data_IF_651379163286
#
_entry.id   IF_651379163286
#
_cell.length_a   1.000
_cell.length_b   1.000
_cell.length_c   1.000
_cell.angle_alpha   90.00
_cell.angle_beta   90.00
_cell.angle_gamma   90.00
#
_symmetry.space_group_name_H-M   'P 1'
#
loop_
_entity.id
_entity.type
_entity.pdbx_description
1 polymer ?
#
# COMPACT_ATOMS: atom_id res chain seq x y z
N UNK A 1 2.71 32.77 -3.69
CA UNK A 1 3.92 33.49 -4.68
C UNK A 1 4.74 33.09 -5.20
N UNK A 2 5.30 34.18 -6.46
CA UNK A 2 6.00 33.31 -7.17
C UNK A 2 6.21 31.81 -7.46
N UNK A 3 5.84 30.59 -7.93
CA UNK A 3 6.44 29.55 -8.28
C UNK A 3 7.95 29.74 -8.71
N UNK A 4 8.77 29.10 -8.01
CA UNK A 4 10.37 28.93 -8.47
C UNK A 4 10.17 28.71 -9.80
N UNK A 5 9.91 29.43 -10.94
CA UNK A 5 10.35 29.26 -12.14
C UNK A 5 11.85 29.68 -12.30
N UNK A 6 12.88 28.67 -12.53
CA UNK A 6 14.26 28.74 -12.56
C UNK A 6 14.09 29.76 -13.87
N UNK A 7 14.77 31.15 -13.63
CA UNK A 7 14.87 32.28 -13.99
C UNK A 7 15.57 31.85 -15.08
N UNK A 8 14.77 32.01 -16.43
CA UNK A 8 14.82 32.02 -17.47
C UNK A 8 16.23 33.15 -17.70
N UNK A 9 17.42 32.88 -18.17
CA UNK A 9 18.72 34.02 -17.68
C UNK A 9 18.08 34.91 -18.35
N UNK A 10 18.91 36.11 -17.58
CA UNK A 10 18.22 37.47 -18.58
C UNK A 10 18.52 37.48 -20.03
N UNK A 11 19.49 36.82 -20.62
CA UNK A 11 20.21 36.74 -21.68
C UNK A 11 19.56 35.76 -22.80
N UNK A 12 18.07 34.89 -22.33
CA UNK A 12 17.32 34.12 -22.74
C UNK A 12 16.17 34.79 -23.46
N UNK A 13 16.18 35.72 -22.31
CA UNK A 13 14.76 36.46 -22.68
C UNK A 13 14.30 37.24 -23.93
N UNK A 14 13.33 37.31 -24.60
CA UNK A 14 13.53 38.22 -26.22
C UNK A 14 13.79 39.87 -25.57
N UNK A 15 14.01 40.31 -24.41
CA UNK A 15 14.66 41.91 -24.04
C UNK A 15 15.87 41.53 -24.48
N UNK A 16 16.68 40.42 -23.74
CA UNK A 16 18.03 40.35 -23.95
C UNK A 16 18.69 40.12 -25.51
N UNK A 17 17.91 39.20 -26.15
CA UNK A 17 17.96 38.89 -27.93
C UNK A 17 17.72 40.24 -28.29
N UNK A 18 16.99 41.25 -28.12
CA UNK A 18 17.01 42.19 -28.68
C UNK A 18 18.01 43.75 -28.57
N UNK A 19 18.77 43.54 -26.96
CA UNK A 19 19.81 44.07 -26.62
C UNK A 19 20.81 43.49 -27.48
N UNK A 20 21.10 42.07 -27.78
CA UNK A 20 22.20 41.66 -28.74
C UNK A 20 22.28 42.20 -30.26
N UNK A 21 21.04 42.04 -30.54
CA UNK A 21 20.48 42.59 -32.06
C UNK A 21 21.16 43.87 -32.23
N UNK A 22 20.41 44.70 -31.52
CA UNK A 22 20.74 46.24 -31.31
C UNK A 22 22.44 46.44 -31.02
N UNK A 23 23.17 45.50 -30.21
CA UNK A 23 24.33 46.03 -30.48
C UNK A 23 25.49 45.25 -31.39
N UNK A 24 25.03 43.86 -31.94
CA UNK A 24 25.52 44.13 -33.56
C UNK A 24 25.06 45.09 -34.60
N UNK A 25 23.86 45.84 -34.80
CA UNK A 25 23.89 46.68 -35.75
C UNK A 25 24.51 48.22 -35.39
N UNK A 26 24.58 48.25 -34.14
CA UNK A 26 25.29 49.19 -33.38
C UNK A 26 27.07 49.21 -34.02
N UNK A 27 27.44 48.16 -33.61
CA UNK A 27 29.08 47.95 -33.61
C UNK A 27 29.08 47.57 -35.45
N UNK A 28 28.14 47.02 -35.98
CA UNK A 28 28.19 46.87 -37.88
C UNK A 28 28.23 48.49 -38.37
N UNK A 29 27.08 49.35 -37.91
CA UNK A 29 27.61 50.74 -38.09
C UNK A 29 28.86 51.68 -37.82
N UNK A 30 29.55 51.07 -36.67
CA UNK A 30 30.87 51.77 -36.50
C UNK A 30 31.67 51.19 -37.39
N UNK A 31 32.35 50.27 -38.11
CA UNK A 31 32.60 49.36 -39.21
C UNK A 31 33.84 48.59 -38.22
N UNK A 32 32.93 47.98 -37.28
CA UNK A 32 33.77 47.27 -36.01
C UNK A 32 33.15 45.64 -36.63
N UNK A 33 33.43 44.71 -38.00
CA UNK A 33 32.86 43.85 -38.22
C UNK A 33 33.24 42.45 -37.41
N UNK A 34 34.18 42.62 -36.66
CA UNK A 34 34.51 41.34 -35.88
C UNK A 34 33.54 41.04 -34.68
N UNK A 35 33.75 42.32 -34.19
CA UNK A 35 32.59 42.17 -33.00
C UNK A 35 30.89 42.14 -33.50
N UNK A 36 31.05 42.63 -34.28
CA UNK A 36 29.30 42.75 -34.99
C UNK A 36 28.88 41.17 -35.30
N UNK A 37 29.76 40.78 -35.67
CA UNK A 37 29.42 39.15 -36.16
C UNK A 37 29.31 38.15 -34.99
N UNK A 38 30.33 38.29 -34.26
CA UNK A 38 30.24 37.61 -32.62
C UNK A 38 29.10 37.79 -31.49
N UNK A 39 28.53 39.24 -31.83
CA UNK A 39 26.84 39.75 -31.22
C UNK A 39 25.78 39.02 -32.11
N UNK A 40 25.77 38.74 -33.14
CA UNK A 40 25.22 38.35 -34.08
C UNK A 40 24.84 36.62 -33.88
N UNK A 41 25.93 35.66 -33.70
CA UNK A 41 25.99 34.41 -33.11
C UNK A 41 25.32 34.40 -32.25
N UNK A 42 26.15 35.42 -30.90
CA UNK A 42 25.32 35.22 -29.51
C UNK A 42 23.70 35.50 -30.02
N UNK A 43 23.02 36.55 -30.73
CA UNK A 43 21.65 36.71 -31.04
C UNK A 43 20.85 35.16 -31.36
N UNK A 44 21.92 35.03 -32.31
CA UNK A 44 21.07 33.57 -32.77
C UNK A 44 20.96 32.63 -31.90
N UNK A 45 22.32 32.08 -31.29
CA UNK A 45 22.10 31.61 -29.98
C UNK A 45 20.96 31.35 -29.24
N UNK A 46 20.72 32.26 -28.45
CA UNK A 46 19.94 32.97 -27.79
C UNK A 46 18.32 32.85 -27.88
N UNK A 47 18.13 33.37 -29.87
CA UNK A 47 17.16 33.20 -30.17
C UNK A 47 16.96 31.26 -30.32
N UNK A 48 17.71 30.63 -30.61
CA UNK A 48 17.18 29.15 -30.76
C UNK A 48 17.34 28.79 -29.59
N UNK A 49 17.48 29.08 -28.24
CA UNK A 49 17.62 28.63 -27.17
C UNK A 49 16.19 28.93 -26.66
N UNK A 50 15.75 30.28 -26.66
CA UNK A 50 14.42 30.45 -26.05
C UNK A 50 12.74 29.89 -27.06
N UNK A 51 13.24 29.73 -28.58
CA UNK A 51 12.29 29.31 -29.26
C UNK A 51 12.51 27.75 -28.95
N UNK A 52 13.59 27.05 -28.20
CA UNK A 52 13.53 25.22 -27.89
C UNK A 52 12.47 25.35 -27.19
N UNK A 53 13.10 26.85 -26.07
CA UNK A 53 12.18 26.37 -24.56
C UNK A 53 10.47 26.82 -24.76
N UNK A 54 10.89 27.42 -25.56
CA UNK A 54 9.03 27.90 -25.36
C UNK A 54 8.27 26.77 -25.99
N UNK A 55 8.75 26.14 -27.33
CA UNK A 55 8.52 24.97 -28.11
C UNK A 55 8.44 23.69 -27.39
N UNK A 56 9.22 23.27 -27.13
CA UNK A 56 9.92 22.28 -26.42
C UNK A 56 8.92 20.87 -25.55
N UNK A 57 8.25 21.46 -24.95
CA UNK A 57 7.14 20.90 -24.04
C UNK A 57 5.63 20.83 -25.27
N UNK A 58 5.44 21.54 -26.30
CA UNK A 58 3.99 21.59 -26.49
C UNK A 58 3.51 20.28 -27.64
N UNK A 59 2.36 20.10 -27.44
CA UNK A 59 2.16 18.34 -27.48
C UNK A 59 3.68 17.05 -27.76
N UNK A 60 3.63 17.12 -26.82
CA UNK A 60 4.44 16.14 -25.72
C UNK A 60 3.11 15.73 -25.23
N UNK A 61 2.93 14.26 -25.54
CA UNK A 61 1.97 13.04 -24.74
C UNK A 61 2.98 12.18 -24.00
N UNK A 62 2.55 11.93 -22.37
CA UNK A 62 3.37 10.72 -21.93
C UNK A 62 2.58 9.74 -21.60
N UNK A 63 2.37 8.64 -21.47
CA UNK A 63 1.62 7.41 -21.31
C UNK A 63 2.46 6.89 -20.42
N UNK A 64 1.13 6.08 -19.49
CA UNK A 64 2.02 4.85 -18.18
C UNK A 64 0.90 4.52 -18.16
N UNK A 65 1.52 2.80 -17.88
CA UNK A 65 0.51 1.92 -18.17
C UNK A 65 -0.41 1.38 -16.56
N UNK A 66 -1.36 2.15 -16.79
CA UNK A 66 -2.34 1.78 -15.64
C UNK A 66 -2.33 0.24 -15.00
N UNK A 67 -1.42 -0.16 -13.95
CA UNK A 67 -1.70 -1.32 -12.75
C UNK A 67 -0.87 -1.01 -11.46
N UNK A 68 -1.33 -2.57 -10.79
CA UNK A 68 -1.27 -2.81 -9.28
C UNK A 68 0.35 -3.28 -9.47
N UNK A 69 1.47 -3.03 -9.00
CA UNK A 69 2.59 -3.49 -8.53
C UNK A 69 2.94 -3.75 -7.27
N UNK A 70 2.85 -5.02 -6.64
CA UNK A 70 3.08 -5.39 -5.78
C UNK A 70 4.83 -5.53 -5.07
N UNK A 71 5.55 -5.68 -4.21
CA UNK A 71 6.70 -6.46 -4.11
C UNK A 71 6.49 -5.64 -2.05
N UNK A 72 7.75 -7.03 -1.42
CA UNK A 72 7.97 -7.20 -0.52
C UNK A 72 9.49 -5.76 -0.10
N UNK A 73 9.22 -4.85 1.42
CA UNK A 73 10.65 -4.48 1.23
C UNK A 73 11.75 -4.79 1.19
N UNK A 74 12.70 -3.80 -0.01
CA UNK A 74 14.20 -4.35 -0.29
C UNK A 74 13.91 -4.91 -1.66
N UNK A 75 12.96 -5.11 -2.03
CA UNK A 75 12.24 -5.33 -3.25
C UNK A 75 12.38 -4.23 -4.60
N UNK A 76 11.83 -3.85 -5.83
CA UNK A 76 12.68 -3.10 -6.80
C UNK A 76 11.10 -3.44 -7.76
N UNK A 77 10.96 -1.92 -7.80
CA UNK A 77 9.55 -1.74 -9.02
C UNK A 77 10.28 -1.13 -10.08
N UNK A 78 9.62 -1.18 -11.57
CA UNK A 78 9.58 -0.59 -12.41
C UNK A 78 8.48 0.27 -13.11
N UNK A 79 8.72 1.65 -12.92
CA UNK A 79 7.75 2.52 -13.47
C UNK A 79 7.73 2.69 -14.98
N UNK A 80 7.34 1.54 -16.03
CA UNK A 80 7.47 2.25 -17.31
C UNK A 80 6.49 3.44 -18.14
N UNK A 81 7.15 3.98 -18.49
CA UNK A 81 6.79 4.96 -19.61
C UNK A 81 7.10 5.14 -20.95
N UNK A 82 5.97 5.70 -21.54
CA UNK A 82 6.06 6.51 -22.99
C UNK A 82 5.92 7.39 -23.01
N UNK A 83 6.78 8.18 -24.02
CA UNK A 83 6.81 9.83 -24.39
C UNK A 83 6.64 9.57 -26.17
N UNK A 84 5.64 10.07 -26.18
CA UNK A 84 5.37 10.97 -27.84
C UNK A 84 5.70 12.35 -28.19
N UNK A 85 6.62 12.83 -28.93
CA UNK A 85 7.32 14.30 -29.70
C UNK A 85 5.97 13.73 -30.90
N UNK A 86 4.83 14.70 -30.96
CA UNK A 86 4.06 14.80 -31.74
C UNK A 86 4.06 15.89 -32.80
N UNK A 87 5.35 16.40 -32.60
CA UNK A 87 5.88 18.36 -33.22
C UNK A 87 7.18 17.64 -34.39
N UNK A 88 7.24 18.22 -35.22
CA UNK A 88 8.48 18.89 -35.77
C UNK A 88 9.36 18.83 -35.26
N UNK A 89 9.91 19.58 -34.12
CA UNK A 89 11.02 19.97 -33.43
C UNK A 89 11.66 18.53 -32.68
N UNK A 90 12.69 17.88 -32.85
CA UNK A 90 13.25 17.17 -32.24
C UNK A 90 13.48 17.48 -30.86
N UNK A 91 13.49 16.60 -29.73
CA UNK A 91 13.66 16.91 -28.40
C UNK A 91 15.01 16.41 -27.76
N UNK A 92 15.94 16.85 -28.07
CA UNK A 92 16.82 16.58 -27.40
C UNK A 92 17.37 16.01 -26.18
N UNK A 93 16.93 15.91 -25.00
CA UNK A 93 16.40 15.08 -23.98
C UNK A 93 14.82 15.77 -23.57
N UNK A 94 14.83 14.62 -22.71
CA UNK A 94 13.48 14.79 -22.25
C UNK A 94 13.16 13.81 -20.77
N UNK A 95 13.38 14.52 -19.39
CA UNK A 95 12.84 13.86 -18.36
C UNK A 95 11.82 13.54 -17.78
N UNK A 96 11.21 12.92 -17.48
CA UNK A 96 10.23 12.09 -16.79
C UNK A 96 10.79 12.18 -15.23
N UNK A 97 10.19 12.95 -13.74
CA UNK A 97 9.95 13.20 -12.89
C UNK A 97 9.10 13.21 -12.17
N UNK A 98 9.07 12.15 -11.29
CA UNK A 98 7.52 11.77 -9.90
C UNK A 98 8.28 11.86 -9.19
N UNK A 99 6.82 13.22 -8.33
CA UNK A 99 7.24 12.98 -6.98
C UNK A 99 6.65 11.92 -5.79
N UNK A 100 7.66 11.63 -5.21
CA UNK A 100 7.73 10.23 -4.05
C UNK A 100 7.45 11.31 -2.55
N UNK A 101 6.61 10.60 -1.77
CA UNK A 101 6.21 11.12 -0.43
C UNK A 101 7.38 11.00 0.71
N UNK A 102 7.91 11.96 1.31
CA UNK A 102 9.05 12.22 1.91
C UNK A 102 9.35 10.92 3.14
N UNK A 103 9.99 9.85 2.68
CA UNK A 103 9.92 8.40 4.34
C UNK A 103 8.69 7.69 3.66
N UNK A 104 8.20 7.60 2.36
CA UNK A 104 7.09 6.98 1.88
C UNK A 104 7.53 5.24 1.82
N UNK A 105 6.57 4.79 1.19
CA UNK A 105 6.87 3.46 0.97
C UNK A 105 7.96 2.99 -0.26
N UNK A 106 8.00 4.12 -1.32
CA UNK A 106 8.46 3.86 -2.05
C UNK A 106 9.61 5.13 -2.34
N UNK A 107 10.99 4.94 -2.90
CA UNK A 107 11.98 5.62 -3.23
C UNK A 107 12.62 5.34 -3.95
N UNK A 108 13.46 6.15 -5.02
CA UNK A 108 14.30 5.96 -5.45
C UNK A 108 15.24 5.17 -5.79
N UNK A 109 15.72 3.93 -6.74
CA UNK A 109 16.66 2.71 -6.69
C UNK A 109 18.00 3.45 -7.10
N UNK A 110 18.38 4.29 -7.10
CA UNK A 110 19.84 4.62 -7.65
C UNK A 110 19.84 6.48 -7.43
N UNK A 111 21.19 6.67 -6.69
CA UNK A 111 21.08 8.11 -6.53
C UNK A 111 21.47 8.69 -7.68
N UNK A 112 21.67 8.32 -8.93
CA UNK A 112 21.05 9.02 -9.93
C UNK A 112 20.24 9.25 -10.60
N UNK A 113 19.26 8.50 -9.98
CA UNK A 113 17.77 8.95 -10.67
C UNK A 113 16.73 10.04 -9.58
N UNK A 114 17.57 10.13 -8.41
CA UNK A 114 17.26 10.96 -7.84
C UNK A 114 17.28 12.09 -7.52
N UNK A 115 15.86 12.66 -7.44
CA UNK A 115 15.80 14.37 -8.20
C UNK A 115 14.92 15.17 -6.89
N UNK A 116 15.09 16.19 -6.43
CA UNK A 116 14.06 16.83 -5.64
C UNK A 116 12.97 17.82 -6.60
N UNK A 117 11.87 17.42 -6.23
CA UNK A 117 10.80 18.57 -6.74
C UNK A 117 10.31 18.96 -5.87
N UNK A 118 9.26 20.12 -6.44
CA UNK A 118 8.72 20.95 -5.79
C UNK A 118 7.57 20.72 -6.28
N UNK A 119 6.58 20.22 -5.30
CA UNK A 119 5.36 19.43 -5.08
C UNK A 119 4.54 20.82 -4.57
N UNK A 120 3.67 21.28 -5.25
CA UNK A 120 2.57 22.69 -4.94
C UNK A 120 1.75 22.63 -4.30
N UNK A 121 1.40 21.00 -3.83
CA UNK A 121 0.76 20.70 -2.67
C UNK A 121 0.63 20.52 -1.18
N UNK A 122 2.10 20.00 -0.73
CA UNK A 122 2.66 20.37 0.25
C UNK A 122 3.40 21.19 0.40
N UNK A 123 3.74 22.38 -0.61
CA UNK A 123 4.14 23.80 -1.01
C UNK A 123 5.63 23.23 0.03
N UNK A 124 6.42 22.69 -0.45
CA UNK A 124 8.12 21.91 -0.46
C UNK A 124 8.46 21.15 -1.03
N UNK A 125 9.66 20.86 -1.04
CA UNK A 125 10.49 20.01 -2.09
C UNK A 125 10.56 18.73 -1.46
N UNK A 126 10.19 17.47 -1.89
CA UNK A 126 9.94 16.23 -2.15
C UNK A 126 10.83 15.47 -3.04
N UNK A 127 11.43 14.36 -2.10
CA UNK A 127 12.21 13.65 -3.21
C UNK A 127 11.13 12.98 -4.03
N UNK A 128 11.90 12.70 -5.63
CA UNK A 128 11.31 12.58 -6.51
C UNK A 128 12.20 11.35 -7.25
N UNK A 129 11.76 10.52 -8.13
CA UNK A 129 12.61 9.66 -9.03
C UNK A 129 12.56 9.86 -10.48
N UNK A 130 13.35 9.95 -11.13
CA UNK A 130 13.56 10.36 -12.67
C UNK A 130 14.56 9.12 -13.66
N UNK A 131 14.25 9.50 -15.15
CA UNK A 131 14.38 9.08 -16.09
C UNK A 131 14.69 10.04 -17.04
N UNK A 132 15.31 10.22 -17.36
CA UNK A 132 16.00 11.03 -18.61
C UNK A 132 16.14 10.04 -20.23
N UNK A 133 15.21 10.73 -21.07
CA UNK A 133 15.56 10.00 -22.09
C UNK A 133 16.32 10.79 -23.44
N UNK A 134 16.95 10.18 -24.29
CA UNK A 134 17.73 11.54 -24.93
C UNK A 134 16.71 10.98 -26.37
N UNK A 135 17.33 12.13 -27.32
CA UNK A 135 17.20 12.21 -28.61
C UNK A 135 15.62 11.59 -29.37
N UNK A 136 14.64 11.87 -28.85
CA UNK A 136 13.57 12.06 -29.40
C UNK A 136 13.08 13.00 -30.84
N UNK A 137 13.13 12.27 -32.38
CA UNK A 137 12.93 12.98 -33.56
C UNK A 137 11.31 13.41 -33.47
N UNK A 138 10.95 13.98 -34.70
CA UNK A 138 10.03 14.19 -35.11
C UNK A 138 8.99 13.41 -35.38
N UNK A 139 7.67 13.43 -34.55
CA UNK A 139 6.48 12.59 -34.59
C UNK A 139 6.92 10.79 -34.01
N UNK A 140 8.23 11.07 -32.98
CA UNK A 140 8.57 9.47 -32.80
C UNK A 140 8.21 9.27 -31.15
N UNK A 141 7.95 8.12 -30.71
CA UNK A 141 7.71 7.52 -29.21
C UNK A 141 8.77 6.82 -29.22
N UNK A 142 9.35 6.94 -27.69
CA UNK A 142 10.05 6.63 -26.97
C UNK A 142 9.61 5.75 -25.34
N UNK A 143 9.66 4.68 -25.23
CA UNK A 143 9.70 4.20 -23.96
C UNK A 143 11.22 3.71 -23.22
N UNK A 144 10.79 4.16 -21.98
CA UNK A 144 12.12 3.71 -20.72
C UNK A 144 11.48 3.28 -19.74
N UNK A 145 12.14 3.37 -18.69
CA UNK A 145 11.19 2.43 -17.39
C UNK A 145 12.41 3.75 -16.12
N UNK A 146 11.58 4.04 -14.75
CA UNK A 146 12.04 4.98 -13.70
C UNK A 146 12.31 3.76 -12.60
N UNK A 147 13.79 3.10 -12.65
CA UNK A 147 13.58 2.29 -11.29
C UNK A 147 13.37 2.79 -10.08
N UNK A 148 12.17 1.95 -9.34
CA UNK A 148 11.78 2.29 -8.09
C UNK A 148 12.55 1.12 -6.80
N UNK A 149 12.33 1.03 -5.49
CA UNK A 149 12.86 0.45 -4.92
C UNK A 149 11.43 0.92 -3.74
N UNK A 150 11.39 -0.63 -3.15
CA UNK A 150 10.61 -0.92 -1.96
C UNK A 150 10.93 -0.60 -0.81
N UNK A 151 10.13 0.26 0.55
CA UNK A 151 11.45 0.34 1.67
C UNK A 151 10.70 0.17 2.68
N UNK A 152 9.81 0.59 2.70
CA UNK A 152 8.84 0.46 3.93
C UNK A 152 6.82 0.13 3.17
N UNK A 153 5.95 -0.44 4.51
CA UNK A 153 4.97 -1.10 4.13
C UNK A 153 4.17 -0.13 3.57
N UNK A 154 3.16 0.21 2.56
CA UNK A 154 2.52 1.16 2.25
C UNK A 154 1.96 0.90 0.97
N UNK A 155 0.73 1.62 0.64
CA UNK A 155 0.48 2.23 -0.90
C UNK A 155 0.80 3.53 -1.52
N UNK A 156 1.84 3.73 -2.62
CA UNK A 156 2.22 4.73 -3.35
C UNK A 156 1.45 4.79 -4.72
N UNK A 157 0.82 5.55 -5.12
CA UNK A 157 0.29 6.07 -6.39
C UNK A 157 0.23 7.50 -6.72
N UNK A 158 1.13 7.32 -8.15
CA UNK A 158 1.85 8.03 -9.07
C UNK A 158 0.44 8.60 -9.75
N UNK A 159 0.16 10.01 -9.16
CA UNK A 159 -1.25 11.12 -9.51
C UNK A 159 -0.65 11.67 -10.98
N UNK A 160 1.03 12.13 -10.61
CA UNK A 160 1.09 13.17 -11.01
C UNK A 160 2.93 13.45 -11.58
N UNK A 161 3.45 13.82 -12.92
CA UNK A 161 4.59 13.58 -12.90
C UNK A 161 5.26 14.82 -14.13
N UNK A 162 6.39 15.18 -13.14
CA UNK A 162 7.22 16.53 -13.95
C UNK A 162 7.43 16.12 -14.79
N UNK A 163 7.52 16.79 -16.25
CA UNK A 163 8.26 16.69 -17.34
C UNK A 163 9.12 17.69 -18.00
N UNK A 164 10.24 17.65 -17.47
CA UNK A 164 11.24 18.74 -18.25
C UNK A 164 11.67 18.61 -19.65
N UNK A 165 12.05 19.23 -20.26
CA UNK A 165 12.62 19.53 -21.57
C UNK A 165 13.27 20.72 -21.83
N UNK A 166 14.71 20.81 -22.56
CA UNK A 166 15.18 22.29 -22.73
C UNK A 166 16.35 21.97 -24.09
N UNK A 167 17.23 22.85 -24.05
CA UNK A 167 18.11 23.15 -25.21
C UNK A 167 19.13 22.27 -24.94
N UNK A 168 20.45 22.43 -26.10
CA UNK A 168 21.35 21.40 -25.80
C UNK A 168 22.35 21.76 -24.91
N UNK A 169 21.97 23.40 -24.85
CA UNK A 169 23.28 24.08 -24.47
C UNK A 169 22.54 24.20 -22.45
N UNK A 170 21.12 23.93 -22.31
CA UNK A 170 20.93 23.90 -20.74
C UNK A 170 20.32 25.29 -20.42
N UNK A 171 20.36 26.49 -21.81
CA UNK A 171 20.08 27.83 -21.50
C UNK A 171 18.52 27.94 -20.77
N UNK A 172 18.01 26.98 -21.75
CA UNK A 172 16.57 27.29 -21.38
C UNK A 172 15.88 25.79 -21.22
N UNK A 173 15.62 25.93 -19.90
CA UNK A 173 14.66 24.35 -19.62
C UNK A 173 13.00 25.03 -19.10
N UNK A 174 12.80 24.19 -19.83
CA UNK A 174 10.77 24.20 -19.47
C UNK A 174 10.27 23.16 -18.37
N UNK A 175 9.18 23.30 -17.44
CA UNK A 175 8.98 22.10 -16.71
C UNK A 175 7.43 21.94 -16.83
N UNK A 176 6.61 20.86 -17.02
CA UNK A 176 5.63 21.12 -17.16
C UNK A 176 5.31 19.83 -16.13
N UNK A 177 3.68 19.91 -15.71
CA UNK A 177 3.60 18.98 -14.73
C UNK A 177 2.13 18.10 -15.36
N UNK A 178 2.53 16.69 -15.56
CA UNK A 178 1.32 15.77 -16.37
C UNK A 178 0.29 15.27 -15.35
N UNK A 179 -0.77 15.27 -15.72
CA UNK A 179 -1.87 14.59 -14.52
C UNK A 179 -2.03 13.25 -15.37
N UNK A 180 -2.48 12.14 -15.24
CA UNK A 180 -3.10 10.23 -15.49
C UNK A 180 -4.21 10.51 -15.12
N UNK A 181 -4.62 10.22 -16.09
CA UNK A 181 -5.92 9.63 -15.95
C UNK A 181 -6.29 8.27 -15.56
N UNK A 182 -5.62 7.56 -15.16
CA UNK A 182 -5.62 6.13 -14.52
C UNK A 182 -4.30 6.02 -13.60
N UNK A 183 -4.11 6.69 -12.87
CA UNK A 183 -2.61 6.61 -11.89
C UNK A 183 -2.14 5.35 -11.92
N UNK A 184 -0.78 4.85 -12.00
CA UNK A 184 -0.08 3.28 -11.35
C UNK A 184 -0.32 3.20 -9.60
N UNK A 185 -0.55 2.35 -9.53
CA UNK A 185 -0.05 1.97 -7.97
C UNK A 185 0.85 1.06 -7.35
N UNK A 186 1.40 1.40 -6.48
CA UNK A 186 2.55 0.43 -6.36
C UNK A 186 2.67 0.04 -4.54
N UNK A 187 2.14 -1.04 -4.13
CA UNK A 187 1.76 -1.32 -3.32
C UNK A 187 3.36 -2.25 -2.21
N UNK A 188 3.84 -1.38 -1.27
CA UNK A 188 4.92 -2.51 -0.39
C UNK A 188 4.23 -2.99 0.36
N UNK A 189 4.11 -4.45 0.41
CA UNK A 189 3.48 -5.81 1.63
C UNK A 189 4.18 -5.34 2.75
N UNK A 190 4.26 -5.91 4.07
CA UNK A 190 4.41 -5.43 5.07
C UNK A 190 5.83 -6.69 5.38
N UNK A 191 6.91 -6.18 6.04
CA UNK A 191 8.35 -7.36 5.87
C UNK A 191 7.42 -8.42 6.26
N UNK A 192 8.23 -9.55 6.06
CA UNK A 192 7.93 -11.18 6.15
C UNK A 192 9.14 -11.27 7.05
N UNK A 193 8.86 -12.77 8.15
CA UNK A 193 10.29 -13.39 8.72
C UNK A 193 9.67 -14.74 9.29
N UNK A 194 10.42 -15.50 8.97
CA UNK A 194 10.42 -16.63 9.64
C UNK A 194 9.50 -17.15 10.58
N UNK A 195 8.49 -17.92 11.08
CA UNK A 195 7.44 -17.81 11.88
C UNK A 195 7.40 -19.11 12.58
N UNK A 196 6.81 -19.53 13.84
CA UNK A 196 6.65 -20.86 14.33
C UNK A 196 5.19 -20.70 14.72
N UNK A 197 4.19 -21.17 13.50
CA UNK A 197 2.74 -21.19 13.78
C UNK A 197 2.19 -22.46 14.27
N UNK A 198 3.31 -23.32 14.47
CA UNK A 198 2.52 -24.58 15.62
C UNK A 198 1.61 -24.55 16.69
N UNK A 199 1.63 -23.89 17.38
CA UNK A 199 0.90 -23.48 18.70
C UNK A 199 -0.18 -22.72 18.06
N UNK A 200 0.00 -22.26 17.21
CA UNK A 200 -1.34 -21.91 16.32
C UNK A 200 -2.33 -22.51 16.04
N UNK A 201 -1.65 -23.66 15.16
CA UNK A 201 -2.21 -24.68 14.42
C UNK A 201 -2.91 -25.95 15.12
N UNK A 202 -2.27 -25.75 16.62
CA UNK A 202 -2.81 -26.94 17.20
C UNK A 202 -4.09 -26.17 17.62
N UNK A 203 -3.78 -25.17 18.26
CA UNK A 203 -5.66 -24.60 18.52
C UNK A 203 -6.86 -24.47 17.63
N UNK A 204 -6.68 -24.43 15.78
CA UNK A 204 -7.22 -24.83 15.08
C UNK A 204 -7.72 -26.65 15.26
N UNK A 205 -6.72 -27.30 15.11
CA UNK A 205 -6.73 -29.09 15.89
C UNK A 205 -7.47 -28.88 17.04
N UNK A 206 -6.93 -28.38 17.92
CA UNK A 206 -7.64 -29.07 19.07
C UNK A 206 -9.66 -28.71 19.55
N UNK A 207 -10.09 -27.79 18.09
CA UNK A 207 -11.44 -27.67 18.03
C UNK A 207 -12.07 -28.92 16.99
N UNK A 208 -11.39 -29.95 16.99
CA UNK A 208 -11.93 -31.22 16.40
C UNK A 208 -12.33 -32.24 17.40
N UNK A 209 -11.89 -31.61 18.62
CA UNK A 209 -12.56 -32.34 20.40
C UNK A 209 -13.65 -31.84 20.74
N UNK A 210 -14.27 -30.71 20.23
CA UNK A 210 -14.57 -29.69 21.23
C UNK A 210 -16.45 -29.36 20.44
N UNK A 211 -16.85 -28.56 21.37
CA UNK A 211 -18.33 -28.10 21.48
C UNK A 211 -18.79 -26.77 20.13
N UNK A 212 -17.85 -26.61 19.09
CA UNK A 212 -17.88 -25.54 18.85
C UNK A 212 -17.84 -26.17 16.50
N UNK A 213 -18.86 -25.76 16.41
CA UNK A 213 -19.24 -25.68 14.57
C UNK A 213 -18.76 -26.86 13.76
N UNK A 214 -19.19 -27.89 14.22
CA UNK A 214 -18.87 -28.42 12.89
C UNK A 214 -20.20 -28.38 11.39
N UNK A 215 -19.39 -28.26 10.43
CA UNK A 215 -19.93 -28.10 9.32
C UNK A 215 -20.30 -29.48 8.47
N UNK A 216 -21.30 -30.09 8.54
CA UNK A 216 -21.94 -31.25 7.35
C UNK A 216 -21.66 -30.85 6.42
N UNK A 217 -20.70 -31.82 5.84
CA UNK A 217 -20.44 -31.74 4.14
C UNK A 217 -21.73 -32.12 3.18
N UNK A 218 -22.59 -31.41 2.83
CA UNK A 218 -23.73 -32.14 2.10
C UNK A 218 -23.61 -33.12 1.25
N UNK A 219 -22.28 -33.16 1.11
CA UNK A 219 -21.49 -34.08 -0.20
C UNK A 219 -21.26 -35.48 -0.17
N UNK A 220 -20.99 -35.67 1.31
CA UNK A 220 -20.58 -36.78 2.06
C UNK A 220 -21.59 -37.24 3.18
N UNK A 221 -22.10 -38.88 2.52
CA UNK A 221 -23.12 -38.96 3.11
C UNK A 221 -22.35 -39.87 4.10
N UNK A 222 -22.50 -39.98 5.42
CA UNK A 222 -22.23 -40.93 6.28
C UNK A 222 -22.76 -42.14 6.74
N UNK A 223 -23.83 -42.05 6.77
CA UNK A 223 -24.89 -42.93 7.28
C UNK A 223 -26.41 -42.49 6.64
N UNK A 224 -27.09 -43.21 6.92
CA UNK A 224 -28.96 -42.91 6.71
C UNK A 224 -29.28 -43.66 8.08
N UNK A 225 -30.19 -42.79 8.92
CA UNK A 225 -30.45 -43.73 9.93
C UNK A 225 -32.43 -43.23 10.33
N UNK A 226 -33.25 -43.80 10.83
CA UNK A 226 -34.48 -43.51 11.19
C UNK A 226 -34.52 -42.52 11.62
N UNK A 227 -35.59 -41.93 11.51
CA UNK A 227 -36.18 -40.62 11.94
C UNK A 227 -36.25 -40.63 13.13
N UNK A 228 -35.93 -39.41 13.93
CA UNK A 228 -36.52 -39.40 15.18
C UNK A 228 -37.20 -37.91 16.05
N UNK A 229 -38.05 -37.53 16.62
CA UNK A 229 -38.73 -36.47 16.87
C UNK A 229 -37.81 -35.44 16.81
N UNK A 230 -37.96 -34.19 16.21
CA UNK A 230 -36.56 -33.47 16.58
C UNK A 230 -35.62 -33.30 14.98
N UNK A 231 -35.94 -34.38 14.57
CA UNK A 231 -34.78 -33.89 13.79
C UNK A 231 -35.42 -33.39 12.40
N UNK A 232 -34.57 -32.10 11.41
CA UNK A 232 -34.43 -31.64 10.96
C UNK A 232 -35.10 -32.06 9.20
N UNK A 233 -36.22 -31.69 8.87
CA UNK A 233 -37.61 -31.88 7.80
C UNK A 233 -36.43 -31.87 6.28
N UNK A 234 -35.32 -31.24 6.61
CA UNK A 234 -34.40 -30.95 5.30
C UNK A 234 -33.65 -32.45 5.29
N UNK A 235 -33.19 -33.15 6.26
CA UNK A 235 -32.52 -33.81 5.97
C UNK A 235 -33.07 -34.82 5.80
N UNK A 236 -34.39 -35.12 5.48
CA UNK A 236 -34.99 -36.53 5.15
C UNK A 236 -34.92 -36.89 3.72
N UNK A 237 -34.97 -38.58 3.54
CA UNK A 237 -34.17 -38.74 2.37
C UNK A 237 -35.50 -39.04 1.76
N UNK A 238 -35.81 -38.30 1.12
CA UNK A 238 -37.15 -37.98 0.57
C UNK A 238 -37.05 -39.04 -0.52
N UNK A 239 -36.08 -40.14 -1.38
CA UNK A 239 -35.86 -40.49 -2.19
C UNK A 239 -36.19 -42.07 -1.74
N UNK A 240 -35.45 -42.07 -0.26
CA UNK A 240 -35.92 -43.85 0.21
C UNK A 240 -37.24 -43.65 1.16
N UNK A 241 -37.50 -42.69 1.60
CA UNK A 241 -38.83 -42.90 1.80
C UNK A 241 -40.10 -42.69 0.80
N UNK A 242 -39.84 -42.38 -0.65
CA UNK A 242 -41.05 -43.27 -1.25
C UNK A 242 -40.89 -44.53 -1.85
N UNK A 243 -39.53 -45.22 -1.62
CA UNK A 243 -39.68 -46.52 -1.82
C UNK A 243 -40.19 -47.41 -0.86
N UNK A 244 -39.98 -47.13 0.83
CA UNK A 244 -39.48 -47.54 1.59
C UNK A 244 -41.32 -46.85 3.17
N UNK A 245 -41.65 -47.85 3.52
CA UNK A 245 -42.63 -47.13 4.24
C UNK A 245 -42.64 -46.87 5.58
N UNK A 246 -41.21 -46.17 5.87
CA UNK A 246 -40.25 -45.65 6.64
C UNK A 246 -39.46 -44.30 6.53
N UNK A 247 -39.36 -43.49 7.22
CA UNK A 247 -38.97 -42.17 6.98
C UNK A 247 -37.23 -42.46 7.57
N UNK A 248 -36.63 -41.89 6.97
CA UNK A 248 -34.74 -41.88 7.04
C UNK A 248 -34.24 -40.71 6.89
N UNK A 249 -33.11 -40.19 7.61
CA UNK A 249 -32.64 -39.07 7.30
C UNK A 249 -31.22 -39.49 7.22
N UNK A 250 -31.13 -38.65 6.16
CA UNK A 250 -29.60 -38.48 5.77
C UNK A 250 -28.64 -37.56 6.71
N UNK A 251 -27.47 -38.59 7.59
CA UNK A 251 -26.56 -38.12 8.25
C UNK A 251 -25.47 -38.02 7.81
N UNK A 252 -25.13 -36.84 7.20
CA UNK A 252 -23.39 -36.28 6.52
C UNK A 252 -22.34 -36.92 7.35
N UNK A 253 -21.29 -36.36 6.46
CA UNK A 253 -20.08 -36.32 7.61
C UNK A 253 -19.84 -34.99 7.71
N UNK A 254 -19.19 -34.78 8.99
CA UNK A 254 -18.75 -33.50 9.50
C UNK A 254 -17.13 -32.71 9.35
N UNK A 255 -16.88 -32.16 8.52
CA UNK A 255 -15.41 -32.06 8.48
C UNK A 255 -15.42 -30.27 9.25
N UNK A 256 -13.91 -30.03 9.54
CA UNK A 256 -13.37 -29.08 9.66
C UNK A 256 -12.94 -28.61 8.82
N UNK A 257 -13.38 -27.24 8.62
CA UNK A 257 -12.55 -26.51 7.81
C UNK A 257 -11.51 -25.57 8.44
N UNK A 258 -10.50 -25.61 8.15
CA UNK A 258 -8.85 -24.80 8.42
C UNK A 258 -9.44 -23.56 8.19
N UNK A 259 -9.77 -22.81 9.36
CA UNK A 259 -9.92 -21.32 9.23
C UNK A 259 -9.20 -20.32 10.26
N UNK A 260 -8.73 -19.67 9.94
CA UNK A 260 -8.55 -18.72 11.04
C UNK A 260 -8.69 -17.20 10.51
N UNK A 261 -9.01 -15.74 11.59
CA UNK A 261 -9.17 -15.06 11.27
C UNK A 261 -8.14 -14.15 12.07
N UNK A 262 -7.78 -13.05 11.82
CA UNK A 262 -6.61 -12.16 12.08
C UNK A 262 -7.49 -11.27 12.31
N UNK A 263 -7.63 -9.99 13.59
CA UNK A 263 -8.55 -9.39 13.70
C UNK A 263 -7.14 -8.19 14.26
N UNK A 264 -6.96 -6.95 13.94
CA UNK A 264 -6.60 -5.94 14.68
C UNK A 264 -6.46 -4.96 15.13
N UNK A 265 -6.33 -5.15 16.72
CA UNK A 265 -6.52 -3.99 17.53
C UNK A 265 -5.84 -3.00 17.38
N UNK A 266 -6.20 -2.05 16.18
CA UNK A 266 -5.36 -0.54 16.14
C UNK A 266 -5.73 0.46 17.37
N UNK A 267 -6.15 0.48 18.24
CA UNK A 267 -6.58 1.34 19.19
C UNK A 267 -6.15 0.87 20.13
N UNK A 268 -5.31 -0.26 20.54
CA UNK A 268 -4.10 -0.77 21.35
C UNK A 268 -2.55 -0.29 21.10
N UNK A 269 -2.60 0.24 20.00
CA UNK A 269 -1.39 1.04 19.20
C UNK A 269 -0.89 2.15 19.95
N UNK A 270 -1.48 2.81 20.80
CA UNK A 270 -1.36 4.57 20.71
C UNK A 270 -1.25 4.54 22.61
N UNK A 271 -0.42 5.50 23.05
CA UNK A 271 -0.62 5.94 24.47
C UNK A 271 -0.84 7.68 24.78
N UNK A 272 -1.94 7.33 25.38
CA UNK A 272 -2.08 8.80 25.80
C UNK A 272 -1.56 9.16 26.67
N UNK A 273 -1.22 10.75 27.03
CA UNK A 273 -0.68 11.47 27.86
C UNK A 273 -1.82 12.87 28.00
N UNK A 274 -2.26 13.03 29.45
CA UNK A 274 -3.20 13.69 29.89
C UNK A 274 -1.89 14.71 30.37
N UNK A 275 -2.18 15.78 29.59
CA UNK A 275 -1.79 17.62 29.76
C UNK A 275 -3.36 18.50 30.32
N UNK A 276 -2.85 19.19 31.06
CA UNK A 276 -3.59 19.84 31.79
C UNK A 276 -3.91 21.40 30.68
N UNK A 277 -4.78 21.66 30.25
CA UNK A 277 -4.69 23.22 29.91
C UNK A 277 -4.22 24.21 30.50
N UNK A 278 -3.52 25.09 30.31
CA UNK A 278 -2.64 26.27 31.25
C UNK A 278 -4.03 27.02 31.52
N UNK A 279 -4.84 27.46 30.44
CA UNK A 279 -5.45 28.53 30.12
C UNK A 279 -6.97 27.73 31.15
N UNK A 280 -7.57 26.60 30.52
CA UNK A 280 -8.66 26.66 30.79
C UNK A 280 -8.69 25.57 32.23
N UNK A 281 -8.07 25.15 32.88
CA UNK A 281 -7.69 24.20 33.70
C UNK A 281 -8.09 22.58 33.41
N UNK A 282 -8.76 22.58 31.97
CA UNK A 282 -8.84 21.54 31.67
C UNK A 282 -8.19 20.41 31.51
N UNK A 283 -8.67 19.06 31.59
CA UNK A 283 -7.53 17.84 30.98
C UNK A 283 -7.90 17.35 29.82
N UNK A 284 -7.04 17.26 28.99
CA UNK A 284 -6.77 16.98 28.02
C UNK A 284 -5.94 15.52 27.51
N UNK A 285 -6.39 14.55 26.29
CA UNK A 285 -5.25 13.56 25.83
C UNK A 285 -5.05 13.44 24.56
N UNK A 286 -3.57 13.91 24.87
CA UNK A 286 -3.12 13.45 23.54
C UNK A 286 -2.33 12.00 23.26
N UNK A 287 -2.97 11.57 22.24
CA UNK A 287 -2.64 10.33 21.48
C UNK A 287 -1.45 10.36 20.94
N UNK A 288 -1.11 9.38 21.50
CA UNK A 288 0.32 9.33 20.87
C UNK A 288 0.64 7.85 19.69
N UNK A 289 0.81 7.82 18.47
CA UNK A 289 1.34 6.14 17.85
C UNK A 289 2.75 5.92 18.35
N UNK A 290 2.02 4.15 18.31
CA UNK A 290 3.53 3.15 18.78
C UNK A 290 3.52 2.95 17.58
N UNK A 291 4.35 3.70 16.38
CA UNK A 291 4.68 3.06 14.67
C UNK A 291 5.29 1.45 15.17
N UNK A 292 6.14 1.62 15.94
CA UNK A 292 7.59 0.48 15.70
C UNK A 292 6.31 -0.97 15.81
N UNK A 293 5.90 -0.58 17.63
CA UNK A 293 5.11 -2.43 18.03
C UNK A 293 4.00 -2.21 16.75
N UNK A 294 3.41 -1.59 16.62
CA UNK A 294 2.32 -1.54 15.49
C UNK A 294 2.68 -2.23 13.87
N UNK A 295 4.01 -1.86 13.36
CA UNK A 295 4.48 -2.34 12.40
C UNK A 295 5.27 -3.58 12.37
N UNK A 296 5.95 -3.89 13.63
CA UNK A 296 6.02 -5.26 14.17
C UNK A 296 5.35 -6.38 13.92
N UNK A 297 4.18 -6.07 14.44
CA UNK A 297 2.49 -6.91 14.36
C UNK A 297 1.83 -7.27 13.36
N UNK A 298 1.73 -5.94 12.56
CA UNK A 298 1.57 -6.01 11.14
C UNK A 298 2.57 -6.99 10.16
N UNK A 299 3.79 -6.79 10.69
CA UNK A 299 4.58 -7.78 10.16
C UNK A 299 4.69 -9.29 10.41
N UNK A 300 4.28 -9.24 11.90
CA UNK A 300 4.35 -10.48 12.34
C UNK A 300 2.76 -11.51 11.56
N UNK A 301 1.74 -10.39 11.80
CA UNK A 301 0.65 -10.87 10.95
C UNK A 301 0.30 -11.64 9.10
N UNK A 302 1.06 -10.69 9.32
CA UNK A 302 1.70 -11.42 7.48
C UNK A 302 2.92 -12.45 7.34
N UNK A 303 3.22 -12.36 7.89
CA UNK A 303 4.32 -14.01 8.20
C UNK A 303 3.55 -14.95 8.44
N UNK A 304 2.32 -15.06 9.54
CA UNK A 304 1.78 -15.97 9.90
C UNK A 304 0.60 -16.58 8.73
N UNK A 305 0.16 -15.59 8.20
CA UNK A 305 -0.91 -15.69 6.77
C UNK A 305 -0.35 -16.59 5.87
N UNK A 306 1.19 -16.04 5.69
CA UNK A 306 1.64 -17.16 4.83
C UNK A 306 2.04 -18.25 4.82
N UNK A 307 2.51 -18.38 6.56
CA UNK A 307 2.90 -19.26 7.12
C UNK A 307 1.49 -20.98 7.19
N UNK A 308 0.78 -20.37 7.66
CA UNK A 308 -1.13 -20.84 7.78
C UNK A 308 -1.29 -21.10 6.27
N UNK A 309 -1.10 -20.54 5.19
CA UNK A 309 -1.51 -20.82 3.81
C UNK A 309 -0.77 -22.15 3.18
N UNK A 310 1.06 -22.04 3.54
CA UNK A 310 1.30 -22.78 3.17
C UNK A 310 1.29 -24.28 4.40
N UNK A 311 0.32 -24.29 5.22
CA UNK A 311 -0.12 -25.16 5.76
C UNK A 311 -1.74 -25.49 5.81
N UNK A 312 -2.47 -25.23 4.46
CA UNK A 312 -3.34 -25.42 3.86
C UNK A 312 -4.48 -24.43 4.85
N UNK A 313 -4.57 -23.95 5.92
CA UNK A 313 -5.03 -23.42 6.66
C UNK A 313 -5.77 -22.07 6.17
N UNK A 314 -7.28 -21.47 5.58
CA UNK A 314 -7.47 -20.40 5.04
C UNK A 314 -7.59 -19.50 5.91
N UNK A 315 -6.99 -17.98 5.91
CA UNK A 315 -7.17 -17.07 6.62
C UNK A 315 -7.82 -15.92 6.19
N UNK A 316 -8.63 -15.31 7.11
CA UNK A 316 -9.13 -14.54 7.32
C UNK A 316 -8.62 -12.53 7.81
N UNK A 317 -9.07 -11.96 7.52
CA UNK A 317 -8.62 -10.48 8.08
C UNK A 317 -9.51 -9.30 8.02
N UNK A 318 -9.91 -9.12 9.38
CA UNK A 318 -10.84 -7.64 10.17
C UNK A 318 -9.91 -6.52 10.63
N UNK A 319 -9.62 -5.60 9.59
CA UNK A 319 -8.74 -4.12 10.24
C UNK A 319 -10.51 -3.44 10.41
N UNK A 320 -10.36 -2.64 11.47
CA UNK A 320 -11.25 -1.94 12.14
C UNK A 320 -10.98 -0.46 11.66
N UNK A 321 -12.03 0.35 11.47
CA UNK A 321 -11.69 1.76 10.28
C UNK A 321 -12.29 2.74 11.30
N UNK A 322 -11.98 4.16 10.68
CA UNK A 322 -12.81 5.04 11.53
C UNK A 322 -13.95 5.29 11.49
N UNK A 323 -14.51 4.45 10.97
CA UNK A 323 -16.36 4.29 10.86
C UNK A 323 -16.53 2.71 10.42
N UNK A 324 -17.74 1.84 10.41
CA UNK A 324 -17.88 0.87 10.46
C UNK A 324 -17.61 0.57 9.00
N UNK A 325 -18.42 1.52 8.11
CA UNK A 325 -17.78 1.74 6.37
C UNK A 325 -16.78 1.79 5.87
N UNK A 326 -16.00 1.47 7.11
CA UNK A 326 -14.49 1.74 6.56
C UNK A 326 -13.90 0.78 7.36
N UNK A 327 -14.26 -0.03 7.76
CA UNK A 327 -13.56 -1.24 8.37
C UNK A 327 -13.40 -2.49 6.87
N UNK A 328 -12.35 -3.18 6.53
CA UNK A 328 -12.13 -3.90 5.84
C UNK A 328 -12.10 -5.37 6.62
N UNK A 329 -13.45 -6.28 6.06
CA UNK A 329 -13.81 -7.30 6.50
C UNK A 329 -13.46 -8.85 5.39
N UNK A 330 -12.50 -9.37 5.58
CA UNK A 330 -12.29 -10.39 4.43
C UNK A 330 -12.64 -11.61 5.19
N UNK A 331 -13.14 -12.52 5.11
CA UNK A 331 -13.31 -13.51 5.83
C UNK A 331 -12.76 -14.81 4.62
N UNK A 332 -12.39 -15.81 5.62
CA UNK A 332 -11.68 -17.22 5.14
C UNK A 332 -12.10 -17.82 4.22
N UNK A 333 -11.50 -18.00 2.99
CA UNK A 333 -12.28 -19.26 1.84
C UNK A 333 -13.49 -18.45 1.19
N UNK A 334 -13.30 -16.99 0.98
CA UNK A 334 -14.89 -16.02 0.11
C UNK A 334 -13.94 -15.44 -0.56
N UNK A 335 -13.98 -14.58 -1.63
CA UNK A 335 -13.36 -14.24 -2.57
C UNK A 335 -12.64 -13.09 -1.50
N UNK A 336 -11.56 -12.70 -1.85
CA UNK A 336 -11.13 -11.26 -1.58
C UNK A 336 -10.15 -11.94 -0.34
N UNK A 337 -9.94 -13.13 -0.10
CA UNK A 337 -9.28 -13.88 1.09
C UNK A 337 -7.99 -14.66 0.61
N UNK A 338 -7.61 -14.77 -0.16
CA UNK A 338 -6.19 -14.43 -1.04
C UNK A 338 -4.67 -13.98 -0.17
N UNK A 339 -3.90 -14.90 -0.01
CA UNK A 339 -2.91 -14.17 0.67
C UNK A 339 -1.97 -12.58 0.22
N UNK A 340 -2.76 -13.00 -1.22
CA UNK A 340 -1.44 -11.69 -1.77
C UNK A 340 -3.44 -10.23 -1.42
N UNK A 341 -4.60 -10.56 -1.39
CA UNK A 341 -5.20 -9.62 -1.30
C UNK A 341 -5.55 -9.20 0.46
N UNK A 342 -5.03 -10.64 1.61
CA UNK A 342 -4.66 -9.62 2.75
C UNK A 342 -3.70 -8.89 3.10
N UNK A 343 -2.36 -9.29 2.17
CA UNK A 343 -1.14 -8.45 2.28
C UNK A 343 -1.42 -7.17 1.92
N UNK A 344 -2.14 -6.99 0.82
CA UNK A 344 -2.37 -6.09 -0.16
C UNK A 344 -3.76 -4.98 0.91
N UNK A 345 -4.45 -5.59 1.85
CA UNK A 345 -4.84 -4.90 2.93
C UNK A 345 -4.21 -4.62 3.81
N UNK A 346 -3.38 -5.49 4.12
CA UNK A 346 -2.20 -4.93 5.88
C UNK A 346 -1.53 -3.79 4.80
N UNK A 347 -1.12 -3.73 3.99
CA UNK A 347 -0.19 -2.95 3.23
C UNK A 347 -1.13 -1.31 3.42
N UNK A 348 -2.34 -1.65 2.74
CA UNK A 348 -3.08 -0.56 2.68
C UNK A 348 -3.37 0.28 4.54
N UNK A 349 -3.06 -0.45 5.22
CA UNK A 349 -3.11 0.32 6.83
C UNK A 349 -2.47 1.49 7.08
N UNK A 350 -3.15 2.61 7.19
CA UNK A 350 -2.70 3.97 7.32
C UNK A 350 -3.40 4.55 8.69
N UNK A 351 -2.78 4.53 9.87
CA UNK A 351 -3.54 4.72 10.95
C UNK A 351 -2.63 5.86 11.69
N UNK A 352 -3.45 6.47 12.39
CA UNK A 352 -3.27 7.96 12.97
C UNK A 352 -3.12 8.18 14.23
N UNK A 353 -3.32 7.31 15.25
CA UNK A 353 -3.95 7.19 17.02
C UNK A 353 -5.06 7.87 16.77
N UNK A 354 -6.21 7.99 15.69
CA UNK A 354 -7.53 8.25 15.96
C UNK A 354 -8.40 7.21 16.42
N UNK A 355 -9.95 7.10 16.62
CA UNK A 355 -10.91 6.36 17.04
C UNK A 355 -11.28 5.71 16.33
N UNK A 356 -11.68 4.58 16.62
CA UNK A 356 -11.81 3.31 15.41
C UNK A 356 -13.02 2.40 15.76
N UNK A 357 -14.09 2.13 14.84
CA UNK A 357 -15.06 1.53 14.86
C UNK A 357 -14.83 -0.02 14.74
N UNK A 358 -15.84 -0.68 15.39
CA UNK A 358 -15.41 -2.28 15.68
C UNK A 358 -16.98 -2.71 15.40
N UNK A 359 -17.38 -3.21 14.06
CA UNK A 359 -18.70 -3.56 13.50
C UNK A 359 -19.19 -5.17 14.49
N UNK A 360 -19.29 -4.85 15.55
CA UNK A 360 -19.13 -6.37 16.71
C UNK A 360 -20.38 -7.12 16.07
N UNK A 361 -21.50 -6.32 15.76
CA UNK A 361 -22.70 -7.22 15.06
C UNK A 361 -22.56 -7.99 14.11
N UNK A 362 -21.88 -7.44 13.00
CA UNK A 362 -21.69 -7.91 11.64
C UNK A 362 -20.61 -9.04 11.49
N UNK A 363 -19.25 -8.88 12.83
CA UNK A 363 -18.79 -10.08 13.13
C UNK A 363 -19.57 -11.75 13.50
N UNK A 364 -20.17 -11.02 14.26
CA UNK A 364 -21.06 -11.40 15.41
C UNK A 364 -22.10 -12.62 14.00
N UNK A 365 -22.86 -12.04 13.45
CA UNK A 365 -23.63 -12.85 12.87
C UNK A 365 -22.89 -13.88 11.72
N UNK A 366 -21.95 -13.45 11.47
CA UNK A 366 -20.58 -14.53 10.58
C UNK A 366 -19.34 -15.32 11.57
N UNK A 367 -19.54 -15.51 12.94
CA UNK A 367 -18.86 -16.09 13.58
C UNK A 367 -18.50 -17.31 12.84
N UNK A 368 -19.51 -18.41 12.58
CA UNK A 368 -19.44 -19.99 12.08
C UNK A 368 -18.15 -19.61 10.75
N UNK A 369 -17.72 -18.61 10.32
CA UNK A 369 -16.78 -18.52 9.67
C UNK A 369 -15.55 -18.06 9.75
N UNK A 370 -15.74 -17.72 10.69
CA UNK A 370 -14.13 -16.91 11.12
C UNK A 370 -13.31 -18.08 11.57
N UNK A 371 -13.55 -19.37 12.07
CA UNK A 371 -12.99 -20.13 12.41
C UNK A 371 -12.18 -19.90 13.64
N UNK A 372 -10.77 -20.11 13.87
CA UNK A 372 -9.95 -19.60 15.10
C UNK A 372 -9.64 -18.15 14.89
N UNK A 373 -9.94 -17.11 15.90
CA UNK A 373 -9.82 -15.45 16.16
C UNK A 373 -8.32 -15.16 16.48
N UNK A 374 -7.21 -14.86 15.71
CA UNK A 374 -6.29 -14.09 16.49
C UNK A 374 -6.43 -12.52 16.65
N UNK A 375 -6.37 -12.54 17.82
CA UNK A 375 -6.56 -10.68 17.90
C UNK A 375 -5.05 -10.12 18.80
N UNK A 376 -4.96 -9.12 17.45
CA UNK A 376 -3.22 -9.02 17.23
C UNK A 376 -3.48 -7.74 18.07
N UNK A 377 -2.62 -7.88 19.37
CA UNK A 377 -2.54 -5.72 20.13
C UNK A 377 -1.43 -5.86 20.53
N UNK A 378 -0.90 -4.88 21.20
CA UNK A 378 0.18 -4.37 21.46
C UNK A 378 0.41 -5.03 23.26
N UNK A 379 -0.64 -4.77 23.88
CA UNK A 379 -0.24 -5.90 24.93
C UNK A 379 -1.72 -6.44 24.95
N UNK A 380 -2.21 -7.04 26.62
CA UNK A 380 -3.34 -7.68 26.71
C UNK A 380 -4.03 -6.51 27.72
N UNK A 381 -3.10 -5.73 28.24
CA UNK A 381 -3.90 -4.52 29.13
C UNK A 381 -4.22 -3.57 28.43
N UNK A 382 -3.78 -3.00 27.22
CA UNK A 382 -4.01 -2.08 26.16
C UNK A 382 -5.28 -2.66 25.61
N UNK A 383 -5.67 -3.70 25.15
CA UNK A 383 -6.33 -4.27 24.88
C UNK A 383 -7.74 -3.66 24.76
N UNK A 384 -8.60 -3.10 23.41
CA UNK A 384 -10.09 -2.50 23.83
C UNK A 384 -11.23 -3.03 23.38
N UNK A 385 -10.76 -4.38 23.68
CA UNK A 385 -11.97 -5.54 23.30
C UNK A 385 -12.26 -6.22 24.04
N UNK A 386 -13.22 -6.26 25.07
CA UNK A 386 -13.46 -7.10 25.87
C UNK A 386 -13.39 -9.04 25.30
N UNK A 387 -12.49 -9.52 25.92
CA UNK A 387 -12.09 -11.30 25.42
C UNK A 387 -13.40 -12.09 25.57
N UNK A 388 -14.60 -11.35 26.35
CA UNK A 388 -15.99 -11.80 26.34
C UNK A 388 -16.98 -11.95 25.19
N UNK A 389 -16.83 -10.71 24.61
CA UNK A 389 -17.35 -10.22 23.39
C UNK A 389 -17.83 -11.44 22.41
N UNK A 390 -16.34 -12.06 22.25
CA UNK A 390 -16.34 -13.49 21.19
C UNK A 390 -16.74 -14.82 21.80
N UNK A 391 -16.96 -14.87 23.39
CA UNK A 391 -17.08 -15.76 24.34
C UNK A 391 -18.01 -16.96 22.79
N UNK A 392 -18.84 -16.25 22.41
CA UNK A 392 -19.70 -17.45 20.69
C UNK A 392 -18.78 -17.85 20.12
N UNK A 393 -17.94 -17.60 19.86
CA UNK A 393 -16.05 -18.48 19.05
C UNK A 393 -16.07 -19.30 19.41
N UNK A 394 -15.79 -20.68 18.36
CA UNK A 394 -14.91 -21.64 18.76
C UNK A 394 -14.33 -21.85 19.42
N UNK A 395 -12.92 -20.46 19.67
CA UNK A 395 -11.41 -20.53 19.42
C UNK A 395 -10.96 -19.04 19.44
N UNK A 396 -10.44 -18.31 20.55
CA UNK A 396 -10.11 -17.14 20.33
C UNK A 396 -8.71 -17.12 20.97
N UNK A 397 -7.51 -16.51 20.25
CA UNK A 397 -6.20 -16.51 20.99
C UNK A 397 -5.96 -15.01 20.86
N UNK A 398 -4.90 -14.89 21.60
CA UNK A 398 -4.09 -13.24 21.49
C UNK A 398 -2.68 -13.05 21.10
N UNK A 399 -2.39 -12.11 20.28
CA UNK A 399 -1.01 -12.44 19.79
C UNK A 399 -0.44 -10.69 20.03
N UNK A 400 -0.16 -10.89 21.32
CA UNK A 400 0.70 -9.89 21.75
C UNK A 400 2.29 -9.33 21.60
N UNK A 401 2.37 -8.19 20.98
CA UNK A 401 3.85 -7.43 20.92
C UNK A 401 4.57 -7.80 22.85
N UNK A 402 3.89 -6.86 23.55
CA UNK A 402 4.96 -7.53 25.12
C UNK A 402 4.17 -7.85 25.77
N UNK A 403 4.76 -9.04 26.93
CA UNK A 403 3.99 -9.10 28.12
C UNK A 403 3.59 -7.82 28.94
N UNK A 404 2.47 -8.01 29.91
CA UNK A 404 1.59 -7.43 30.30
C UNK A 404 2.03 -7.57 32.06
N UNK A 405 1.59 -7.42 33.02
CA UNK A 405 0.91 -7.66 34.26
C UNK A 405 -0.60 -8.09 34.26
N UNK A 406 -1.07 -7.94 33.52
CA UNK A 406 -2.71 -8.66 33.24
C UNK A 406 -2.55 -10.01 32.50
N UNK A 407 -1.68 -10.62 32.40
CA UNK A 407 -1.04 -12.00 31.68
C UNK A 407 -2.26 -12.59 32.51
N UNK A 408 -1.63 -12.56 33.75
CA UNK A 408 -1.85 -14.13 34.23
C UNK A 408 -3.77 -14.05 34.33
N UNK A 409 -4.28 -13.21 34.31
CA UNK A 409 -5.78 -13.08 34.22
C UNK A 409 -6.45 -12.80 32.85
N UNK A 410 -5.55 -13.41 32.18
CA UNK A 410 -6.43 -13.74 30.53
C UNK A 410 -6.93 -15.31 30.38
N UNK A 411 -7.94 -14.79 29.97
CA UNK A 411 -8.85 -16.43 29.60
C UNK A 411 -8.80 -16.87 28.45
N UNK A 412 -7.85 -16.41 27.71
CA UNK A 412 -7.51 -16.53 26.19
C UNK A 412 -6.33 -17.29 26.33
N UNK A 413 -5.85 -17.78 25.31
CA UNK A 413 -4.08 -18.23 24.93
C UNK A 413 -3.64 -17.48 24.41
N UNK A 414 -2.47 -16.79 25.02
CA UNK A 414 -1.65 -15.49 24.65
C UNK A 414 0.19 -16.00 24.05
N UNK A 415 0.06 -15.53 23.03
CA UNK A 415 1.18 -15.63 21.44
C UNK A 415 2.09 -14.40 22.44
N UNK A 416 2.94 -14.50 22.35
CA UNK A 416 4.11 -13.12 22.18
C UNK A 416 4.65 -13.00 20.71
N UNK A 417 5.30 -11.94 20.09
CA UNK A 417 5.76 -11.77 18.75
C UNK A 417 7.49 -12.48 19.13
N UNK A 418 7.97 -12.35 20.33
CA UNK A 418 9.45 -13.44 20.38
C UNK A 418 9.05 -15.10 20.38
N UNK A 419 8.32 -14.72 20.90
CA UNK A 419 7.99 -16.84 20.88
C UNK A 419 7.76 -17.52 19.53
N UNK A 420 6.95 -16.44 18.81
CA UNK A 420 6.39 -17.10 17.46
C UNK A 420 8.03 -16.67 16.61
N UNK A 421 8.51 -15.41 16.55
CA UNK A 421 10.18 -15.62 15.55
C UNK A 421 10.76 -16.75 15.68
N UNK A 422 11.37 -17.19 15.00
CA UNK A 422 12.48 -18.54 14.54
C UNK A 422 13.54 -17.29 15.12
N UNK A 423 14.24 -18.22 15.89
CA UNK A 423 15.52 -17.41 15.72
C UNK A 423 16.77 -17.81 14.38
N UNK A 424 17.33 -16.75 13.91
CA UNK A 424 17.72 -16.78 12.35
C UNK A 424 19.34 -17.90 12.72
N UNK A 425 18.89 -19.34 12.15
CA UNK A 425 19.63 -20.52 12.38
C UNK A 425 19.03 -21.60 12.28
N UNK A 426 17.99 -21.70 12.93
CA UNK A 426 17.03 -23.01 12.43
C UNK A 426 16.35 -23.18 10.74
N UNK A 427 17.06 -23.07 9.71
CA UNK A 427 16.55 -24.08 8.62
C UNK A 427 16.38 -25.28 8.62
N UNK A 428 15.28 -25.73 8.81
CA UNK A 428 14.99 -27.02 9.09
C UNK A 428 15.47 -27.84 7.94
N UNK A 429 16.46 -29.13 8.23
CA UNK A 429 17.59 -29.48 7.26
C UNK A 429 16.09 -30.84 6.36
#
# INVERSE_FOLDING_TARGET
MTGAGKISSFFVNPAGIIIWALAAAALYYNRLALPAGICLIFCLLFLSSWLWAKYALTNVEAKVPSGIQCAFPGGSFSFPFSVSNKKLLPLIWIELAVPLAKGGCVAPASEENSKMLYDPETDGEVPGASACVPWILWHQEASSEISLKAVCRGLCTISKAAVSSGDLLGLGIKEKMLSFQAPPSFAVYPAVFPVETQGLIQGTTDMEAGKNGYMEDVTLLKMNRPYQPGDPAKKINWRQLARQDRVFVNVHETVFPKLATFFLDLASFREGTKERNTLNSSEYTIWKLLRMPLEDMISLTASCILKLDESRICCGLIIPGTSEDNCVIQYPGKHGSSPEELLYSLAAVDYHAEDVSVPVWEIADHFSMLGTLYIVTCSYDSMTIDPEAFSGLGSAAVLARYPSKADETCPLKLFYLENLKQAPGQQQV
#
